data_IF_453190608824
#
_entry.id   IF_453190608824
#
_cell.length_a   1.000
_cell.length_b   1.000
_cell.length_c   1.000
_cell.angle_alpha   90.00
_cell.angle_beta   90.00
_cell.angle_gamma   90.00
#
_symmetry.space_group_name_H-M   'P 1'
#
loop_
_entity.id
_entity.type
_entity.pdbx_description
1 polymer ?
#
# COMPACT_ATOMS: atom_id res chain seq x y z
N UNK A 1 -28.66 -38.73 -5.18
CA UNK A 1 -28.51 -39.99 -5.98
C UNK A 1 -27.86 -39.65 -7.26
N UNK A 2 -26.26 -40.33 -7.40
CA UNK A 2 -25.54 -41.31 -7.65
C UNK A 2 -25.70 -41.44 -9.14
N UNK A 3 -24.16 -40.90 -9.70
CA UNK A 3 -23.44 -42.62 -9.81
C UNK A 3 -22.37 -42.57 -9.88
N UNK A 4 -21.38 -43.19 -9.07
CA UNK A 4 -19.98 -43.71 -8.51
C UNK A 4 -20.08 -44.86 -10.10
N UNK A 5 -18.57 -44.39 -10.47
CA UNK A 5 -18.23 -45.84 -11.73
C UNK A 5 -17.16 -46.47 -10.92
N UNK A 6 -17.02 -47.07 -9.89
CA UNK A 6 -15.26 -48.18 -9.81
C UNK A 6 -15.16 -48.71 -11.23
N UNK A 7 -13.88 -48.94 -11.31
CA UNK A 7 -12.83 -49.41 -12.58
C UNK A 7 -11.84 -50.23 -11.38
N UNK A 8 -12.02 -51.32 -10.96
CA UNK A 8 -10.89 -52.21 -11.08
C UNK A 8 -10.85 -52.75 -12.33
N UNK A 9 -9.13 -53.14 -13.10
CA UNK A 9 -8.92 -54.59 -12.48
C UNK A 9 -6.95 -54.52 -12.13
N UNK A 10 -6.83 -55.39 -11.92
CA UNK A 10 -5.48 -55.93 -11.26
C UNK A 10 -4.34 -55.75 -12.62
N UNK A 11 -2.96 -55.53 -11.53
CA UNK A 11 -1.71 -56.41 -12.17
C UNK A 11 -0.96 -56.45 -13.44
N UNK A 12 0.45 -55.68 -13.58
CA UNK A 12 1.50 -56.22 -14.05
C UNK A 12 2.30 -55.21 -13.56
N UNK A 13 3.87 -55.37 -12.93
CA UNK A 13 4.66 -55.34 -12.73
C UNK A 13 5.24 -53.74 -13.21
N UNK A 14 6.10 -53.12 -12.87
CA UNK A 14 7.47 -52.73 -13.08
C UNK A 14 8.25 -51.92 -12.20
N UNK A 15 9.00 -52.44 -11.34
CA UNK A 15 9.75 -51.88 -10.49
C UNK A 15 10.59 -50.44 -11.35
N UNK A 16 10.67 -49.02 -10.93
CA UNK A 16 11.34 -48.54 -11.40
C UNK A 16 11.10 -47.42 -10.40
N UNK A 17 12.02 -47.01 -9.58
CA UNK A 17 12.53 -46.34 -8.37
C UNK A 17 13.13 -45.23 -9.32
N UNK A 18 12.45 -44.32 -9.82
CA UNK A 18 12.81 -42.57 -10.10
C UNK A 18 12.79 -41.84 -9.04
N UNK A 19 14.17 -41.97 -8.57
CA UNK A 19 14.43 -40.71 -7.74
C UNK A 19 14.19 -39.19 -7.80
N UNK A 20 12.56 -39.14 -7.84
CA UNK A 20 11.84 -37.72 -7.86
C UNK A 20 12.91 -36.85 -6.46
N UNK A 21 13.72 -36.24 -6.47
CA UNK A 21 13.59 -35.17 -5.95
C UNK A 21 12.65 -34.26 -5.83
N UNK A 22 12.04 -34.18 -5.28
CA UNK A 22 11.15 -33.06 -4.85
C UNK A 22 11.97 -31.36 -4.66
N UNK A 23 11.93 -30.76 -5.47
CA UNK A 23 12.69 -29.55 -4.99
C UNK A 23 12.46 -29.17 -3.31
N UNK A 24 12.92 -28.75 -2.36
CA UNK A 24 12.07 -28.88 -1.15
C UNK A 24 11.27 -27.03 -1.45
N UNK A 25 10.08 -27.56 -1.11
CA UNK A 25 8.67 -26.20 -1.38
C UNK A 25 10.11 -25.70 -0.40
N UNK A 26 10.65 -24.35 -0.32
CA UNK A 26 10.86 -23.06 0.57
C UNK A 26 10.06 -22.71 1.38
N UNK A 27 9.46 -23.33 2.34
CA UNK A 27 8.52 -22.36 3.80
C UNK A 27 9.00 -21.27 3.50
N UNK A 28 7.82 -20.62 3.34
CA UNK A 28 8.08 -19.39 3.85
C UNK A 28 8.57 -18.79 5.18
N UNK A 29 9.80 -18.50 5.49
CA UNK A 29 9.95 -18.10 6.85
C UNK A 29 10.32 -16.72 7.40
N UNK A 30 8.49 -16.88 7.74
CA UNK A 30 8.02 -15.71 8.56
C UNK A 30 9.33 -15.85 9.44
N UNK A 31 10.11 -14.97 9.21
CA UNK A 31 10.84 -14.31 10.71
C UNK A 31 9.96 -13.56 11.74
N UNK A 32 9.60 -14.48 12.79
CA UNK A 32 8.88 -13.95 14.18
C UNK A 32 10.32 -12.50 14.20
N UNK A 33 9.90 -11.11 13.84
CA UNK A 33 10.96 -10.76 14.84
C UNK A 33 11.18 -10.93 16.19
N UNK A 34 12.27 -11.95 16.57
CA UNK A 34 12.80 -12.26 17.75
C UNK A 34 13.08 -11.23 18.79
N UNK A 35 12.07 -10.39 19.78
CA UNK A 35 12.80 -9.34 20.16
C UNK A 35 11.90 -9.77 21.33
N UNK A 36 12.31 -10.09 22.57
CA UNK A 36 11.71 -10.53 23.81
C UNK A 36 11.55 -9.14 24.41
N UNK A 37 11.13 -7.97 23.72
CA UNK A 37 10.48 -6.69 24.42
C UNK A 37 9.29 -6.74 25.35
N UNK A 38 9.59 -6.19 26.40
CA UNK A 38 7.94 -6.20 27.10
C UNK A 38 6.93 -5.40 27.01
N UNK A 39 5.84 -5.69 27.25
CA UNK A 39 4.72 -4.56 26.86
C UNK A 39 5.09 -3.06 27.71
N UNK A 40 6.03 -2.63 28.59
CA UNK A 40 6.14 -1.94 28.88
C UNK A 40 7.49 -1.22 28.12
N UNK A 41 8.22 -1.69 27.76
CA UNK A 41 9.73 -1.18 27.29
C UNK A 41 8.56 -0.58 25.65
N UNK A 42 7.86 -1.58 24.79
CA UNK A 42 7.27 -1.23 23.72
C UNK A 42 6.39 0.16 23.90
N UNK A 43 5.83 0.25 24.92
CA UNK A 43 5.29 1.40 25.14
C UNK A 43 5.52 2.63 25.07
N UNK A 44 6.93 2.51 26.39
CA UNK A 44 8.21 3.83 26.41
C UNK A 44 8.66 3.98 25.31
N UNK A 45 9.13 2.84 24.22
CA UNK A 45 9.79 3.38 23.10
C UNK A 45 8.81 4.08 22.06
N UNK A 46 6.89 3.49 21.97
CA UNK A 46 6.22 4.15 21.68
C UNK A 46 6.04 5.60 22.21
N UNK A 47 6.18 5.95 23.69
CA UNK A 47 6.14 7.43 23.69
C UNK A 47 6.93 8.44 23.49
N UNK A 48 8.33 7.61 23.49
CA UNK A 48 9.80 8.48 23.46
C UNK A 48 9.32 8.85 22.00
N UNK A 49 9.30 8.35 20.88
CA UNK A 49 9.16 7.80 19.69
C UNK A 49 8.34 9.40 18.96
N UNK A 50 6.99 9.32 19.48
CA UNK A 50 6.05 10.07 19.68
C UNK A 50 6.31 11.80 19.67
N UNK A 51 7.02 11.79 21.28
CA UNK A 51 7.84 12.64 21.29
C UNK A 51 8.55 13.46 20.76
N UNK A 52 9.64 12.53 20.14
CA UNK A 52 10.34 13.19 19.38
C UNK A 52 10.12 13.79 18.35
N UNK A 53 9.42 13.31 17.89
CA UNK A 53 8.68 13.54 16.32
C UNK A 53 8.02 14.86 16.69
N UNK A 54 7.52 14.96 18.09
CA UNK A 54 6.61 15.94 18.26
C UNK A 54 7.53 17.64 18.41
N UNK A 55 8.62 17.23 19.13
CA UNK A 55 9.16 17.88 19.08
C UNK A 55 10.49 18.91 18.05
N UNK A 56 9.80 18.14 16.79
CA UNK A 56 10.58 18.66 15.82
C UNK A 56 11.30 17.78 14.89
N UNK A 57 11.60 16.28 15.11
CA UNK A 57 12.57 15.69 14.34
C UNK A 57 11.76 14.61 13.35
N UNK A 58 11.87 15.03 12.52
CA UNK A 58 10.92 14.76 11.05
C UNK A 58 10.75 13.68 11.01
N UNK A 59 9.38 12.67 10.53
CA UNK A 59 8.89 11.57 10.16
C UNK A 59 10.03 10.87 8.54
N UNK A 60 10.66 10.27 8.95
CA UNK A 60 11.76 9.96 7.56
C UNK A 60 10.75 8.59 7.46
N UNK A 61 10.64 8.83 5.91
CA UNK A 61 9.72 7.72 5.01
C UNK A 61 10.67 6.83 3.99
N UNK A 62 11.03 5.48 4.31
CA UNK A 62 12.31 4.58 3.68
C UNK A 62 11.86 3.51 3.21
N UNK A 63 10.37 3.30 3.34
CA UNK A 63 9.43 2.10 2.61
C UNK A 63 9.55 0.83 4.01
N UNK A 64 10.72 0.64 4.90
CA UNK A 64 10.32 -0.32 5.44
C UNK A 64 10.56 -0.25 6.84
N UNK A 65 10.68 1.21 7.77
CA UNK A 65 10.49 1.25 9.44
C UNK A 65 9.58 2.42 9.72
N UNK A 66 8.72 2.46 9.18
CA UNK A 66 7.55 3.20 9.23
C UNK A 66 6.31 2.58 10.35
N UNK A 67 6.61 3.54 11.86
CA UNK A 67 6.32 2.83 12.69
C UNK A 67 4.53 3.43 13.30
N UNK A 68 3.61 2.94 13.93
CA UNK A 68 2.63 3.31 14.28
C UNK A 68 2.85 5.01 15.44
N UNK A 69 3.76 5.16 16.17
CA UNK A 69 4.06 6.57 16.85
C UNK A 69 4.11 7.71 15.95
N UNK A 70 4.95 7.20 14.74
CA UNK A 70 5.57 8.18 13.71
C UNK A 70 4.12 8.33 12.81
N UNK A 71 3.40 7.56 12.39
CA UNK A 71 2.13 7.75 11.62
C UNK A 71 0.60 8.90 12.58
N UNK A 72 1.01 8.64 14.11
CA UNK A 72 0.11 9.10 14.85
C UNK A 72 0.79 10.53 14.81
N UNK A 73 2.26 10.87 15.02
CA UNK A 73 2.80 12.03 15.17
C UNK A 73 2.57 12.81 13.71
N UNK A 74 2.76 12.41 12.97
CA UNK A 74 2.44 12.72 11.33
C UNK A 74 0.75 13.25 11.03
N UNK A 75 -0.31 12.44 11.52
CA UNK A 75 -1.28 12.12 11.12
C UNK A 75 -2.00 13.48 12.01
N UNK A 76 -2.00 13.19 13.31
CA UNK A 76 -2.68 14.27 14.11
C UNK A 76 -1.51 15.21 14.64
N UNK A 77 -0.35 15.13 14.86
CA UNK A 77 0.24 16.43 15.65
C UNK A 77 1.38 17.57 14.42
N UNK A 78 1.05 16.89 12.91
CA UNK A 78 1.48 17.84 12.01
C UNK A 78 3.21 17.34 12.04
N UNK A 79 3.46 16.83 12.44
CA UNK A 79 4.79 16.48 12.74
C UNK A 79 5.30 16.89 11.02
N UNK A 80 6.45 17.16 10.72
CA UNK A 80 7.24 17.07 9.47
C UNK A 80 7.42 15.74 8.72
N UNK A 81 7.20 15.20 7.57
CA UNK A 81 7.55 14.53 6.54
C UNK A 81 8.35 14.58 5.74
N UNK A 82 9.65 13.62 5.74
CA UNK A 82 10.60 13.78 4.66
C UNK A 82 11.32 12.10 3.97
N UNK A 83 11.24 12.18 3.08
CA UNK A 83 11.19 11.21 2.48
C UNK A 83 13.18 10.42 2.48
N UNK A 84 13.40 9.22 2.27
CA UNK A 84 14.68 9.22 2.52
C UNK A 84 15.33 9.18 0.88
N UNK A 85 16.62 10.37 1.09
CA UNK A 85 17.63 10.97 -0.16
C UNK A 85 18.41 9.95 -0.01
N UNK A 86 18.73 8.32 0.28
CA UNK A 86 19.87 7.49 0.23
C UNK A 86 19.58 7.17 -1.25
N UNK A 87 20.92 6.91 -1.73
CA UNK A 87 20.90 6.77 -3.65
C UNK A 87 20.52 5.14 -3.60
N UNK A 88 20.33 4.30 -2.52
CA UNK A 88 19.94 3.06 -2.85
C UNK A 88 18.46 3.51 -2.90
N UNK A 89 17.61 3.88 -2.11
CA UNK A 89 16.50 4.53 -2.92
C UNK A 89 16.09 4.70 -4.31
N UNK A 90 16.73 5.43 -4.40
CA UNK A 90 16.69 6.38 -5.88
C UNK A 90 17.19 5.66 -6.92
N UNK A 91 17.95 4.16 -6.90
CA UNK A 91 18.57 3.59 -7.61
C UNK A 91 17.54 2.64 -7.57
N UNK A 92 16.75 2.16 -6.69
CA UNK A 92 15.25 1.02 -7.11
C UNK A 92 14.11 1.56 -7.38
N UNK A 93 13.66 2.89 -7.58
CA UNK A 93 12.79 3.57 -7.62
C UNK A 93 12.85 3.80 -9.21
N UNK A 94 14.18 4.43 -9.46
CA UNK A 94 14.74 4.22 -11.20
C UNK A 94 14.41 3.04 -11.68
N UNK A 95 14.98 1.51 -10.93
CA UNK A 95 14.90 0.04 -11.72
C UNK A 95 13.35 0.32 -11.92
N UNK A 96 12.60 0.70 -10.79
CA UNK A 96 11.18 -0.04 -11.22
C UNK A 96 10.66 0.55 -12.55
N UNK A 97 11.11 1.98 -12.37
CA UNK A 97 10.39 2.66 -13.62
C UNK A 97 10.76 1.95 -14.95
N UNK A 98 11.91 1.83 -15.20
CA UNK A 98 12.65 1.16 -16.66
C UNK A 98 11.93 0.22 -16.84
N UNK A 99 11.97 -0.98 -15.57
CA UNK A 99 11.20 -1.99 -15.69
C UNK A 99 9.60 -1.85 -16.27
N UNK A 100 8.74 -0.70 -15.68
CA UNK A 100 7.56 -0.57 -16.91
C UNK A 100 7.79 -0.37 -18.16
N UNK A 101 8.79 1.04 -18.24
CA UNK A 101 9.05 1.34 -19.60
C UNK A 101 9.64 0.26 -20.52
N UNK A 102 10.56 -0.65 -20.45
CA UNK A 102 11.22 -1.83 -21.27
C UNK A 102 9.65 -2.78 -21.27
N UNK A 103 9.15 -3.11 -20.47
CA UNK A 103 7.33 -3.95 -20.88
C UNK A 103 6.81 -3.41 -21.61
N UNK A 104 6.61 -2.19 -21.68
CA UNK A 104 5.59 -1.35 -22.56
C UNK A 104 6.30 -0.96 -24.02
N UNK A 105 7.69 -1.11 -23.92
CA UNK A 105 8.46 -1.04 -25.26
C UNK A 105 8.42 -1.90 -25.97
N UNK A 106 8.47 -3.47 -25.50
CA UNK A 106 8.46 -4.77 -25.85
C UNK A 106 6.98 -5.21 -26.33
N UNK A 107 6.54 -3.93 -26.18
CA UNK A 107 5.15 -4.32 -26.80
C UNK A 107 4.11 -5.73 -25.39
N UNK A 108 4.46 -6.06 -24.57
CA UNK A 108 4.39 -6.64 -23.17
C UNK A 108 3.32 -6.25 -22.73
N UNK A 109 2.35 -6.82 -22.35
CA UNK A 109 1.25 -6.15 -21.79
C UNK A 109 1.00 -6.11 -20.14
N UNK A 110 0.76 -5.47 -19.67
CA UNK A 110 0.64 -5.00 -18.09
C UNK A 110 -0.76 -4.20 -17.78
N UNK A 111 -1.07 -5.64 -16.61
CA UNK A 111 -2.83 -5.13 -16.56
C UNK A 111 -2.72 -3.63 -16.12
N UNK A 112 -3.74 -3.24 -16.32
CA UNK A 112 -4.41 -1.57 -15.71
C UNK A 112 -2.93 -0.45 -16.13
N UNK A 113 -2.25 -0.96 -16.97
CA UNK A 113 -1.25 0.18 -17.95
C UNK A 113 -1.69 -0.07 -19.09
N UNK A 114 -1.39 -1.20 -19.92
CA UNK A 114 -1.79 -1.16 -21.38
C UNK A 114 -3.11 -2.43 -21.26
N UNK A 115 -3.79 -2.25 -20.43
CA UNK A 115 -4.82 -3.29 -20.83
C UNK A 115 -6.27 -2.26 -19.43
N UNK A 116 -7.58 -2.56 -19.55
CA UNK A 116 -8.17 -2.42 -18.92
C UNK A 116 -8.06 -2.52 -17.61
N UNK A 117 -8.89 -2.27 -16.94
CA UNK A 117 -9.80 -2.74 -15.21
C UNK A 117 -10.34 -3.74 -15.40
N UNK A 118 -10.73 -4.17 -14.11
CA UNK A 118 -11.78 -5.59 -13.85
C UNK A 118 -12.02 -6.64 -15.06
N UNK A 119 -13.44 -6.58 -15.44
CA UNK A 119 -14.43 -6.99 -16.33
C UNK A 119 -13.93 -6.70 -17.70
N UNK A 120 -12.64 -5.36 -17.67
CA UNK A 120 -12.17 -4.92 -19.48
C UNK A 120 -10.78 -5.52 -19.23
N UNK A 121 -10.34 -6.24 -18.38
CA UNK A 121 -8.50 -6.98 -18.38
C UNK A 121 -8.18 -7.08 -19.58
N UNK A 122 -9.31 -7.67 -20.61
CA UNK A 122 -8.73 -8.12 -21.76
C UNK A 122 -8.30 -7.39 -22.88
N UNK A 123 -8.84 -5.63 -23.05
CA UNK A 123 -8.73 -4.76 -23.82
C UNK A 123 -7.81 -4.09 -23.62
N UNK A 124 -7.00 -3.79 -24.83
CA UNK A 124 -5.73 -2.82 -25.06
C UNK A 124 -5.62 -2.14 -25.91
N UNK A 125 -5.03 -0.77 -25.78
CA UNK A 125 -4.75 0.40 -25.51
C UNK A 125 -3.17 0.92 -25.37
N UNK A 126 -2.62 1.90 -26.12
CA UNK A 126 -1.24 2.58 -26.17
C UNK A 126 -1.19 3.82 -25.67
N UNK A 127 -2.67 4.12 -25.00
CA UNK A 127 -2.87 5.36 -24.43
C UNK A 127 -3.15 5.27 -23.00
N UNK A 128 -1.85 5.18 -22.37
CA UNK A 128 -1.75 4.46 -21.05
C UNK A 128 -2.15 5.66 -20.18
N UNK A 129 -1.57 7.29 -20.58
CA UNK A 129 -2.30 8.25 -19.97
C UNK A 129 -3.61 8.27 -19.95
N UNK A 130 -4.48 8.20 -20.66
CA UNK A 130 -5.76 8.43 -21.09
C UNK A 130 -6.54 7.42 -20.11
N UNK A 131 -6.08 6.29 -20.09
CA UNK A 131 -6.99 4.99 -19.42
C UNK A 131 -6.33 5.73 -17.73
N UNK A 132 -5.69 5.87 -17.19
CA UNK A 132 -4.68 6.39 -15.88
C UNK A 132 -6.13 7.18 -15.40
N UNK A 133 -6.39 8.34 -16.62
CA UNK A 133 -7.47 9.98 -16.34
C UNK A 133 -8.78 9.05 -16.02
N UNK A 134 -8.91 7.94 -17.41
CA UNK A 134 -10.05 7.61 -17.51
C UNK A 134 -10.06 6.72 -15.92
N UNK A 135 -9.79 6.05 -15.53
CA UNK A 135 -9.95 5.21 -14.11
C UNK A 135 -10.22 6.31 -12.38
N UNK A 136 -8.98 7.46 -12.85
CA UNK A 136 -9.35 8.47 -11.87
C UNK A 136 -11.04 9.13 -11.41
N UNK A 137 -11.16 9.20 -12.64
CA UNK A 137 -12.69 9.47 -13.31
C UNK A 137 -13.72 8.57 -12.63
N UNK A 138 -13.40 7.21 -13.01
CA UNK A 138 -14.65 6.23 -12.55
C UNK A 138 -14.12 5.94 -11.13
N UNK A 139 -13.36 6.40 -10.64
CA UNK A 139 -12.95 5.80 -9.29
C UNK A 139 -13.78 7.10 -8.19
N UNK A 140 -13.81 8.57 -8.88
CA UNK A 140 -14.33 9.46 -8.12
C UNK A 140 -16.04 9.28 -8.37
N UNK A 141 -16.76 8.47 -6.90
CA UNK A 141 -17.67 7.99 -6.58
C UNK A 141 -18.23 9.05 -5.61
N UNK A 142 -17.48 9.19 -4.60
CA UNK A 142 -17.76 9.42 -3.44
C UNK A 142 -18.70 10.40 -3.29
N UNK A 143 -19.46 10.86 -2.13
CA UNK A 143 -20.75 11.73 -1.93
C UNK A 143 -20.12 12.64 -0.63
N UNK A 144 -19.58 13.86 -0.83
CA UNK A 144 -19.64 14.46 0.24
C UNK A 144 -20.88 15.85 0.78
N UNK A 145 -21.06 15.97 1.93
CA UNK A 145 -22.20 16.68 2.28
C UNK A 145 -22.05 17.69 2.01
N UNK A 146 -22.77 18.78 1.37
CA UNK A 146 -23.07 19.26 0.24
C UNK A 146 -23.44 20.94 1.43
N UNK A 147 -22.29 21.59 2.02
CA UNK A 147 -22.39 22.69 3.01
C UNK A 147 -23.10 24.36 2.19
N UNK A 148 -24.74 24.19 2.27
CA UNK A 148 -25.22 25.46 2.21
C UNK A 148 -25.53 26.41 2.83
N UNK A 149 -24.71 26.50 3.62
CA UNK A 149 -25.17 27.92 4.92
C UNK A 149 -23.56 28.38 5.05
N UNK A 150 -23.97 30.01 4.40
CA UNK A 150 -22.97 30.88 4.19
C UNK A 150 -22.40 31.19 5.63
N UNK A 151 -22.99 30.97 6.69
CA UNK A 151 -23.31 31.42 8.18
C UNK A 151 -22.40 30.65 8.78
N UNK A 152 -21.60 29.53 9.13
CA UNK A 152 -21.16 28.88 9.68
C UNK A 152 -19.67 28.36 9.07
N UNK A 153 -19.13 29.67 8.69
CA UNK A 153 -17.58 29.52 8.26
C UNK A 153 -17.31 30.56 8.81
N UNK A 154 -17.13 30.62 10.49
CA UNK A 154 -16.94 31.06 11.35
C UNK A 154 -16.43 30.99 12.62
N UNK A 155 -15.03 30.68 12.81
CA UNK A 155 -14.07 30.65 14.28
C UNK A 155 -14.34 29.08 14.71
N UNK A 156 -14.46 28.25 14.38
CA UNK A 156 -13.32 27.26 14.98
C UNK A 156 -12.06 26.77 15.00
N UNK A 157 -10.99 27.24 15.30
CA UNK A 157 -9.01 26.30 15.35
C UNK A 157 -10.10 25.59 15.71
N UNK A 158 -10.83 24.12 15.63
CA UNK A 158 -10.52 22.80 16.26
C UNK A 158 -10.24 21.91 16.13
N UNK A 159 -8.95 22.21 16.56
CA UNK A 159 -7.89 21.36 17.14
C UNK A 159 -8.06 20.04 17.79
N UNK A 160 -9.33 19.53 17.84
CA UNK A 160 -9.95 18.78 18.21
C UNK A 160 -10.74 17.58 16.90
N UNK A 161 -9.89 16.51 16.95
CA UNK A 161 -10.84 15.45 16.40
C UNK A 161 -11.78 15.27 16.59
N UNK A 162 -12.53 15.20 15.43
CA UNK A 162 -14.23 15.26 15.23
C UNK A 162 -14.77 13.91 16.13
N UNK A 163 -15.69 13.95 17.21
CA UNK A 163 -16.21 12.60 17.05
C UNK A 163 -16.63 11.87 15.77
N UNK A 164 -16.25 10.36 15.79
CA UNK A 164 -17.02 9.31 14.92
C UNK A 164 -18.36 9.24 14.17
N UNK A 165 -18.76 10.13 15.42
CA UNK A 165 -20.50 10.12 15.57
C UNK A 165 -21.00 11.47 14.64
N UNK A 166 -20.28 12.52 14.56
CA UNK A 166 -20.59 13.64 13.76
C UNK A 166 -21.33 13.43 12.27
N UNK A 167 -22.32 13.74 11.78
CA UNK A 167 -22.69 13.76 10.51
C UNK A 167 -22.02 13.92 9.52
N UNK A 168 -21.23 15.12 9.51
CA UNK A 168 -19.94 15.31 8.51
C UNK A 168 -18.65 13.95 8.67
N UNK A 169 -18.57 13.18 9.33
CA UNK A 169 -17.66 12.26 9.46
C UNK A 169 -18.02 10.67 8.97
N UNK A 170 -19.98 10.87 8.71
CA UNK A 170 -20.59 10.08 8.11
C UNK A 170 -20.07 9.85 6.60
N UNK A 171 -20.04 11.32 5.75
CA UNK A 171 -19.87 10.80 4.35
C UNK A 171 -17.96 11.45 4.13
N UNK A 172 -17.28 11.83 4.79
CA UNK A 172 -16.13 12.29 5.00
C UNK A 172 -15.41 11.68 5.75
N UNK A 173 -13.87 11.72 5.54
CA UNK A 173 -12.68 11.32 5.68
C UNK A 173 -12.15 12.19 6.98
N UNK A 174 -11.73 11.91 8.22
CA UNK A 174 -11.16 12.93 8.80
C UNK A 174 -9.81 13.24 8.37
N UNK A 175 -9.20 14.58 8.44
CA UNK A 175 -8.39 15.18 7.96
C UNK A 175 -7.09 14.25 8.35
N UNK A 176 -6.91 13.91 9.78
CA UNK A 176 -6.04 13.13 10.56
C UNK A 176 -5.68 11.72 9.61
N UNK A 177 -7.03 10.65 9.78
CA UNK A 177 -7.17 9.85 8.30
C UNK A 177 -6.37 9.68 6.83
N UNK A 178 -6.96 11.06 6.59
CA UNK A 178 -6.12 11.34 5.16
C UNK A 178 -4.47 11.95 5.12
N UNK A 179 -4.18 12.25 6.11
CA UNK A 179 -3.12 12.82 6.47
C UNK A 179 -1.87 10.70 7.09
N UNK A 180 -3.01 10.18 7.56
CA UNK A 180 -2.04 8.68 7.84
C UNK A 180 -2.33 8.14 6.42
N UNK A 181 -3.72 8.11 5.76
CA UNK A 181 -3.38 7.22 4.52
C UNK A 181 -2.35 7.91 3.34
N UNK A 182 -2.41 8.63 3.39
CA UNK A 182 -1.63 9.61 2.13
C UNK A 182 0.31 9.53 3.09
N UNK A 183 0.35 8.98 4.29
CA UNK A 183 2.19 8.62 4.73
C UNK A 183 1.72 7.33 4.42
N UNK A 184 1.03 6.13 4.54
CA UNK A 184 0.94 5.02 4.69
C UNK A 184 1.52 4.42 3.17
N UNK A 185 0.52 5.24 2.28
CA UNK A 185 0.76 4.98 0.65
C UNK A 185 2.37 5.93 0.50
N UNK A 186 2.79 6.61 1.23
CA UNK A 186 4.28 7.20 0.55
C UNK A 186 5.29 6.18 0.91
N UNK A 187 5.23 5.37 2.06
CA UNK A 187 6.12 4.42 2.40
C UNK A 187 5.99 3.18 1.40
N UNK A 188 4.69 2.79 1.01
CA UNK A 188 4.40 1.60 0.35
C UNK A 188 5.24 2.01 -1.42
N UNK A 189 4.98 2.89 -1.73
CA UNK A 189 5.42 3.38 -2.66
C UNK A 189 6.79 3.45 -3.22
N UNK A 190 7.59 4.16 -2.16
CA UNK A 190 8.92 4.38 -2.03
C UNK A 190 9.68 2.64 -2.13
N UNK A 191 9.34 1.77 -1.80
CA UNK A 191 9.77 0.37 -1.94
C UNK A 191 10.41 -0.01 -3.51
N UNK A 192 9.69 0.72 -4.29
CA UNK A 192 10.05 0.26 -6.13
C UNK A 192 9.80 -0.97 -6.53
N UNK A 193 8.60 -1.14 -5.90
CA UNK A 193 7.82 -2.39 -6.56
C UNK A 193 6.77 -1.93 -7.69
N UNK A 194 6.06 -0.59 -7.41
CA UNK A 194 4.92 0.35 -7.67
C UNK A 194 5.53 0.25 -9.58
N UNK A 195 6.49 0.77 -9.77
CA UNK A 195 6.46 1.51 -11.09
C UNK A 195 6.40 3.07 -11.03
N UNK A 196 6.01 3.62 -9.82
CA UNK A 196 5.75 4.72 -9.89
C UNK A 196 7.30 5.85 -10.20
N UNK A 197 7.14 6.71 -10.74
CA UNK A 197 8.01 8.41 -10.91
C UNK A 197 7.71 8.61 -9.54
N UNK A 198 9.45 9.25 -9.15
CA UNK A 198 9.60 10.01 -7.82
C UNK A 198 9.66 11.47 -8.73
N UNK A 199 8.95 12.22 -8.76
CA UNK A 199 9.22 13.60 -9.17
C UNK A 199 9.62 14.51 -8.60
N UNK A 200 10.60 15.03 -8.66
CA UNK A 200 11.34 16.37 -8.15
C UNK A 200 12.06 15.81 -6.35
N UNK A 201 13.40 14.84 -7.11
CA UNK A 201 14.67 14.39 -6.51
C UNK A 201 15.37 14.95 -7.49
#
# INVERSE_FOLDING_TARGET
MIMAVDAAPSSTTNGHTNGFHKPAVATPSYSTPSTSATMLETFITSQDTLQSHKSGKPVVVDGQNLTIPSVVAAARHGARVALDDSHAIKSRMAKAENAIEDKLRTGKSVYGISTGFGGSADTRTSQHLALGKALLQHQHSGILPSFTHPGHVAEDKSEVTLPLSDPLNTLSMPESWVRAAMLIRMNSLIRGHSGHQCIGW
#
